data_IF_167794162204
#
_entry.id   IF_167794162204
#
_cell.length_a   1.000
_cell.length_b   1.000
_cell.length_c   1.000
_cell.angle_alpha   90.00
_cell.angle_beta   90.00
_cell.angle_gamma   90.00
#
_symmetry.space_group_name_H-M   'P 1'
#
loop_
_entity.id
_entity.type
_entity.pdbx_description
1 polymer ?
#
# COMPACT_ATOMS: atom_id res chain seq x y z
N UNK A 1 20.33 -48.73 45.49
CA UNK A 1 19.39 -49.02 44.43
C UNK A 1 19.10 -47.55 43.81
N UNK A 2 19.32 -46.32 43.72
CA UNK A 2 19.01 -44.92 43.25
C UNK A 2 18.71 -44.76 41.94
N UNK A 3 17.55 -44.76 42.22
CA UNK A 3 16.80 -44.47 40.32
C UNK A 3 16.60 -42.69 40.54
N UNK A 4 17.64 -42.28 39.76
CA UNK A 4 17.48 -40.82 39.21
C UNK A 4 16.05 -40.62 38.29
N UNK A 5 14.88 -39.70 38.83
CA UNK A 5 14.41 -39.25 38.09
C UNK A 5 15.17 -37.94 37.25
N UNK A 6 15.37 -38.05 35.73
CA UNK A 6 15.77 -36.36 35.13
C UNK A 6 14.47 -35.69 34.89
N UNK A 7 14.36 -34.57 34.97
CA UNK A 7 13.34 -33.78 34.96
C UNK A 7 13.17 -32.94 33.50
N UNK A 8 12.32 -33.23 32.87
CA UNK A 8 12.07 -33.05 31.36
C UNK A 8 11.88 -31.44 31.08
N UNK A 9 12.67 -31.05 29.86
CA UNK A 9 12.91 -29.43 29.76
C UNK A 9 11.52 -28.89 29.50
N UNK A 10 11.11 -28.04 30.12
CA UNK A 10 9.63 -27.27 30.12
C UNK A 10 10.25 -26.49 28.80
N UNK A 11 9.72 -27.04 27.56
CA UNK A 11 9.98 -26.08 26.31
C UNK A 11 9.07 -25.00 26.29
N UNK A 12 9.88 -23.97 25.84
CA UNK A 12 9.41 -22.35 25.48
C UNK A 12 7.83 -23.05 24.37
N UNK A 13 6.80 -22.65 24.73
CA UNK A 13 5.50 -22.62 24.53
C UNK A 13 6.01 -21.78 22.61
N UNK A 14 6.48 -22.25 21.77
CA UNK A 14 6.90 -21.28 20.41
C UNK A 14 5.63 -21.42 19.72
N UNK A 15 4.54 -21.97 19.87
CA UNK A 15 3.17 -22.44 19.23
C UNK A 15 2.63 -20.64 20.01
N UNK A 16 2.63 -20.17 21.05
CA UNK A 16 2.28 -19.25 21.72
C UNK A 16 2.74 -17.72 20.85
N UNK A 17 3.95 -18.29 20.80
CA UNK A 17 4.95 -16.68 20.24
C UNK A 17 4.37 -16.40 18.55
N UNK A 18 4.40 -17.41 17.83
CA UNK A 18 3.45 -17.91 16.11
C UNK A 18 2.61 -17.71 16.08
N UNK A 19 1.48 -17.44 17.03
CA UNK A 19 0.00 -17.60 17.40
C UNK A 19 0.01 -16.12 17.85
N UNK A 20 0.99 -15.35 18.42
CA UNK A 20 0.60 -13.49 19.14
C UNK A 20 1.05 -13.12 17.89
N UNK A 21 2.37 -13.55 16.47
CA UNK A 21 3.06 -13.20 15.64
C UNK A 21 1.87 -13.26 14.19
N UNK A 22 1.46 -13.81 14.03
CA UNK A 22 0.17 -14.52 13.37
C UNK A 22 -1.17 -13.89 13.37
N UNK A 23 -1.53 -13.32 14.47
CA UNK A 23 -2.39 -12.58 15.43
C UNK A 23 -2.23 -10.96 15.21
N UNK A 24 -1.07 -10.61 14.90
CA UNK A 24 -0.58 -8.96 14.79
C UNK A 24 -0.54 -9.02 13.78
N UNK A 25 -0.01 -9.52 12.77
CA UNK A 25 0.38 -9.58 11.55
C UNK A 25 -1.02 -9.54 10.75
N UNK A 26 -1.93 -10.34 11.03
CA UNK A 26 -3.16 -10.26 10.80
C UNK A 26 -4.08 -9.59 11.08
N UNK A 27 -4.01 -8.79 12.22
CA UNK A 27 -4.32 -7.43 12.90
C UNK A 27 -4.06 -6.43 12.38
N UNK A 28 -2.65 -6.41 11.21
CA UNK A 28 -1.72 -5.07 10.55
C UNK A 28 -2.59 -5.20 9.26
N UNK A 29 -2.65 -6.42 8.42
CA UNK A 29 -3.52 -6.37 7.68
C UNK A 29 -4.94 -6.06 8.12
N UNK A 30 -5.07 -6.27 8.59
CA UNK A 30 -6.48 -6.11 8.41
C UNK A 30 -7.12 -4.10 8.77
N UNK A 31 -5.71 -3.80 9.53
CA UNK A 31 -5.96 -2.45 9.72
C UNK A 31 -5.36 -1.58 8.47
N UNK A 32 -4.68 -2.18 7.40
CA UNK A 32 -4.33 -1.27 6.40
C UNK A 32 -4.94 -1.40 5.58
N UNK A 33 -5.86 -2.64 5.43
CA UNK A 33 -7.14 -2.95 4.58
C UNK A 33 -8.39 -2.13 5.04
N UNK A 34 -8.72 -2.34 6.38
CA UNK A 34 -9.99 -1.86 7.11
C UNK A 34 -9.66 -0.54 7.29
N UNK A 35 -8.54 -0.33 7.86
CA UNK A 35 -8.42 1.71 7.52
C UNK A 35 -8.44 2.32 6.66
N UNK A 36 -8.33 1.43 5.72
CA UNK A 36 -8.31 2.17 3.74
C UNK A 36 -9.79 2.39 3.61
N UNK A 37 -10.74 1.42 4.17
CA UNK A 37 -12.62 1.51 4.30
C UNK A 37 -12.92 1.74 4.96
N UNK A 38 -12.40 2.20 6.00
CA UNK A 38 -13.07 3.36 7.14
C UNK A 38 -12.79 4.76 6.38
N UNK A 39 -11.73 4.83 6.17
CA UNK A 39 -11.47 6.38 5.79
C UNK A 39 -12.24 6.46 4.25
N UNK A 40 -12.33 5.85 3.50
CA UNK A 40 -13.03 5.43 2.01
C UNK A 40 -14.44 5.52 2.44
N UNK A 41 -15.32 5.41 3.88
CA UNK A 41 -16.88 5.75 4.00
C UNK A 41 -16.98 6.76 4.11
N UNK A 42 -16.11 7.54 5.15
CA UNK A 42 -16.25 9.17 5.29
C UNK A 42 -15.78 10.22 4.04
N UNK A 43 -15.47 9.62 2.67
CA UNK A 43 -15.19 10.03 1.78
C UNK A 43 -15.61 9.97 0.15
N UNK A 44 -16.38 8.41 -0.10
CA UNK A 44 -17.41 8.77 -0.88
C UNK A 44 -16.53 8.21 -2.63
N UNK A 45 -15.26 8.10 -1.93
CA UNK A 45 -14.70 7.59 -3.54
C UNK A 45 -15.00 6.39 -4.38
N UNK A 46 -15.23 5.85 -5.29
CA UNK A 46 -14.85 4.66 -5.67
C UNK A 46 -14.22 3.56 -6.19
N UNK A 47 -14.00 2.55 -5.77
CA UNK A 47 -13.11 1.42 -5.94
C UNK A 47 -12.32 1.74 -7.47
N UNK A 48 -11.02 2.31 -7.17
CA UNK A 48 -10.39 2.32 -8.75
C UNK A 48 -9.65 3.29 -9.21
N UNK A 49 -10.11 4.67 -8.36
CA UNK A 49 -9.01 5.68 -7.94
C UNK A 49 -7.59 5.72 -7.11
N UNK A 50 -7.23 4.69 -6.37
CA UNK A 50 -6.75 4.69 -5.33
C UNK A 50 -4.96 4.87 -5.81
N UNK A 51 -4.66 4.04 -6.97
CA UNK A 51 -3.42 3.99 -7.50
C UNK A 51 -2.98 5.39 -7.85
N UNK A 52 -4.05 6.00 -8.29
CA UNK A 52 -3.50 7.03 -8.58
C UNK A 52 -3.41 8.49 -7.21
N UNK A 53 -3.79 7.79 -6.27
CA UNK A 53 -3.42 8.82 -5.31
C UNK A 53 -2.22 8.75 -4.93
N UNK A 54 -1.40 9.25 -4.92
CA UNK A 54 0.14 9.34 -4.62
C UNK A 54 0.09 9.91 -3.14
N UNK A 55 -0.48 9.65 -2.00
CA UNK A 55 -0.70 10.26 -1.28
C UNK A 55 -1.22 11.78 -1.24
N UNK A 56 -0.63 12.74 -0.12
CA UNK A 56 -1.02 14.34 -0.16
C UNK A 56 -0.48 14.92 -1.40
N UNK A 57 0.70 14.31 -2.11
CA UNK A 57 1.27 15.18 -3.05
C UNK A 57 0.14 15.38 -4.61
N UNK A 58 -0.26 14.16 -4.85
CA UNK A 58 -1.45 13.86 -5.82
C UNK A 58 -2.62 15.09 -5.43
N UNK A 59 -2.96 15.25 -4.21
CA UNK A 59 -3.84 16.01 -3.79
C UNK A 59 -3.65 17.64 -4.11
N UNK A 60 -2.43 17.79 -3.54
CA UNK A 60 -1.33 19.59 -3.38
C UNK A 60 -1.42 19.81 -5.42
N UNK A 61 -1.01 18.91 -6.12
CA UNK A 61 -1.14 18.99 -7.58
C UNK A 61 -2.39 20.17 -7.94
N UNK A 62 -2.63 21.11 -8.56
CA UNK A 62 -3.89 21.94 -9.63
C UNK A 62 -4.41 21.00 -10.33
N UNK A 63 -5.14 21.18 -10.65
CA UNK A 63 -6.28 20.37 -11.70
C UNK A 63 -5.73 19.97 -13.02
N UNK A 64 -5.04 20.86 -13.36
CA UNK A 64 -4.60 20.99 -14.40
C UNK A 64 -2.96 19.91 -14.72
N UNK A 65 -2.59 19.95 -13.63
CA UNK A 65 -1.34 18.92 -13.45
C UNK A 65 -1.84 17.74 -13.21
N UNK A 66 -2.54 17.46 -12.41
CA UNK A 66 -3.13 16.64 -12.15
C UNK A 66 -3.97 15.62 -13.28
N UNK A 67 -4.30 16.04 -14.11
CA UNK A 67 -5.24 15.83 -15.16
C UNK A 67 -3.88 15.12 -16.33
N UNK A 68 -2.38 16.13 -16.54
CA UNK A 68 -1.21 15.69 -17.16
C UNK A 68 -0.54 14.21 -16.73
N UNK A 69 -0.28 14.57 -15.22
CA UNK A 69 0.12 13.60 -14.59
C UNK A 69 -0.71 12.16 -14.83
N UNK A 70 -2.09 12.23 -14.91
CA UNK A 70 -2.86 11.32 -14.71
C UNK A 70 -2.98 10.65 -16.27
N UNK A 71 -2.41 11.37 -17.47
CA UNK A 71 -2.44 11.28 -18.51
C UNK A 71 -1.17 10.03 -19.02
N UNK A 72 -0.41 10.96 -18.58
CA UNK A 72 1.35 10.24 -18.20
C UNK A 72 0.98 8.83 -17.64
N UNK A 73 0.53 8.27 -16.44
CA UNK A 73 0.01 7.18 -16.30
C UNK A 73 -0.59 6.32 -17.00
N UNK A 74 -1.76 6.97 -18.25
CA UNK A 74 -2.64 6.11 -18.55
C UNK A 74 -1.66 5.46 -19.71
N UNK A 75 -0.42 5.75 -20.11
CA UNK A 75 0.66 5.85 -21.30
C UNK A 75 0.69 4.14 -20.97
N UNK A 76 1.54 4.06 -19.45
CA UNK A 76 1.27 2.95 -18.32
C UNK A 76 0.54 2.33 -18.00
N UNK A 77 -1.06 2.58 -18.27
CA UNK A 77 -1.83 1.53 -17.57
C UNK A 77 -1.93 0.04 -18.08
N UNK A 78 -1.76 0.14 -19.08
CA UNK A 78 -2.00 -1.40 -19.18
C UNK A 78 -0.87 -2.33 -18.41
N UNK A 79 0.78 -1.89 -18.62
CA UNK A 79 1.27 -2.40 -17.20
C UNK A 79 1.04 -2.44 -15.91
N UNK A 80 0.42 -1.68 -15.19
CA UNK A 80 -0.32 -1.07 -14.37
C UNK A 80 -1.29 -1.99 -14.04
N UNK A 81 -2.36 -2.58 -14.99
CA UNK A 81 -3.51 -3.44 -14.82
C UNK A 81 -2.69 -5.15 -14.87
N UNK A 82 -1.51 -5.03 -15.48
CA UNK A 82 -1.15 -6.58 -15.43
C UNK A 82 -0.61 -6.80 -13.83
N UNK A 83 0.45 -5.99 -13.93
CA UNK A 83 0.74 -6.06 -12.39
C UNK A 83 -0.35 -6.26 -10.61
N UNK A 84 -1.54 -5.61 -10.95
CA UNK A 84 -2.53 -5.51 -10.23
C UNK A 84 -3.40 -7.00 -10.32
N UNK A 85 -3.50 -7.45 -11.70
CA UNK A 85 -3.82 -8.90 -11.73
C UNK A 85 -2.76 -9.96 -11.13
N UNK A 86 -1.54 -9.54 -11.12
CA UNK A 86 -0.52 -10.69 -10.85
C UNK A 86 -0.32 -10.61 -9.52
N UNK A 87 -0.87 -9.40 -8.40
CA UNK A 87 -0.63 -9.02 -7.25
C UNK A 87 -1.72 -9.54 -6.45
N UNK A 88 -2.97 -9.44 -7.13
CA UNK A 88 -4.12 -10.34 -7.29
C UNK A 88 -4.33 -12.09 -6.75
N UNK A 89 -3.20 -12.69 -7.87
CA UNK A 89 -2.71 -14.15 -7.83
C UNK A 89 -2.02 -14.45 -6.91
N UNK A 90 -1.12 -13.47 -6.64
CA UNK A 90 -0.04 -13.71 -5.51
C UNK A 90 -0.78 -13.72 -3.79
N UNK A 91 -1.92 -13.14 -3.88
CA UNK A 91 -3.01 -13.27 -3.12
C UNK A 91 -3.62 -14.22 -2.39
N UNK A 92 -3.73 -14.80 -3.57
CA UNK A 92 -4.56 -16.66 -3.80
C UNK A 92 -4.03 -17.08 -3.87
N UNK A 93 -2.22 -17.30 -4.03
CA UNK A 93 -1.43 -18.52 -3.98
C UNK A 93 -1.01 -18.39 -2.56
N UNK A 94 -0.74 -17.17 -1.66
CA UNK A 94 -0.14 -17.15 -0.20
C UNK A 94 -1.08 -17.66 0.43
N UNK A 95 -2.44 -17.58 -0.17
CA UNK A 95 -3.90 -18.32 0.56
C UNK A 95 -3.45 -19.96 1.03
N UNK A 96 -3.11 -20.45 -0.11
CA UNK A 96 -2.56 -21.91 -0.57
C UNK A 96 -1.77 -22.24 0.23
N UNK A 97 -0.82 -21.19 0.23
CA UNK A 97 0.37 -21.91 1.15
C UNK A 97 0.17 -22.00 2.74
N UNK A 98 -0.74 -20.54 3.14
CA UNK A 98 -0.75 -20.73 4.44
C UNK A 98 -1.96 -21.99 5.07
N UNK A 99 -2.49 -22.57 3.95
CA UNK A 99 -3.50 -23.42 3.98
C UNK A 99 -3.00 -24.98 4.21
N UNK A 100 -1.78 -25.08 3.77
CA UNK A 100 -0.96 -26.53 3.56
C UNK A 100 -0.43 -26.44 4.21
N UNK A 101 -0.43 -28.00 4.92
CA UNK A 101 0.47 -28.75 5.87
C UNK A 101 1.21 -29.52 5.24
N UNK A 102 2.69 -29.47 6.00
CA UNK A 102 3.46 -28.91 6.52
C UNK A 102 3.21 -27.19 6.22
N UNK A 103 3.73 -25.66 6.93
CA UNK A 103 3.67 -24.66 6.06
C UNK A 103 5.48 -24.49 5.23
N UNK A 104 5.57 -24.58 4.30
CA UNK A 104 6.30 -23.85 3.66
C UNK A 104 6.48 -22.82 3.87
N UNK A 105 7.61 -22.08 4.50
CA UNK A 105 7.72 -20.90 4.50
C UNK A 105 8.72 -20.05 3.70
N UNK A 106 9.59 -20.90 3.15
CA UNK A 106 10.32 -20.60 2.15
C UNK A 106 9.43 -20.11 0.95
N UNK A 107 8.93 -21.32 0.55
CA UNK A 107 7.66 -20.43 0.01
C UNK A 107 7.01 -19.33 0.11
N UNK A 108 6.42 -19.05 0.73
CA UNK A 108 5.70 -17.75 1.72
C UNK A 108 6.76 -16.68 1.41
N UNK A 109 7.87 -16.59 2.04
CA UNK A 109 8.78 -15.86 1.78
C UNK A 109 9.01 -15.13 0.29
N UNK A 110 9.40 -16.13 -0.42
CA UNK A 110 10.18 -15.85 -1.82
C UNK A 110 8.65 -15.32 -2.74
N UNK A 111 7.34 -15.89 -2.35
CA UNK A 111 6.07 -15.06 -2.76
C UNK A 111 5.80 -13.72 -3.09
N UNK A 112 5.70 -13.65 -1.13
CA UNK A 112 6.07 -12.11 -0.55
C UNK A 112 7.18 -10.80 -1.58
N UNK A 113 7.94 -11.87 -1.10
CA UNK A 113 9.42 -10.83 -2.21
C UNK A 113 9.26 -10.20 -3.49
N UNK A 114 8.63 -11.35 -4.05
CA UNK A 114 8.00 -11.68 -5.59
C UNK A 114 6.79 -9.99 -5.75
N UNK A 115 5.82 -9.99 -4.96
CA UNK A 115 5.00 -9.06 -4.57
C UNK A 115 5.71 -7.96 -4.44
N UNK A 116 6.40 -7.57 -3.34
CA UNK A 116 7.02 -6.80 -3.13
C UNK A 116 7.95 -5.84 -4.12
N UNK A 117 8.64 -6.96 -5.13
CA UNK A 117 9.60 -6.55 -6.16
C UNK A 117 8.36 -5.62 -7.30
N UNK A 118 7.35 -6.27 -7.64
CA UNK A 118 6.05 -6.04 -8.43
C UNK A 118 5.67 -4.61 -8.15
N UNK A 119 5.35 -4.75 -6.60
CA UNK A 119 4.70 -3.30 -6.10
C UNK A 119 5.73 -1.99 -6.23
N UNK A 120 6.89 -2.72 -6.06
CA UNK A 120 8.78 -1.38 -6.30
C UNK A 120 8.23 -0.70 -7.65
N UNK A 121 8.14 -1.55 -8.26
CA UNK A 121 8.33 -1.10 -9.92
C UNK A 121 7.38 -0.35 -10.42
N UNK A 122 5.84 0.07 -9.82
CA UNK A 122 4.96 0.67 -10.04
C UNK A 122 5.24 2.16 -9.22
N UNK A 123 5.81 1.81 -7.43
CA UNK A 123 6.20 2.88 -6.72
C UNK A 123 7.10 4.12 -7.81
N UNK A 124 8.35 3.45 -8.60
CA UNK A 124 9.33 4.28 -9.22
C UNK A 124 8.52 4.41 -9.97
N UNK A 125 8.10 4.17 -11.16
CA UNK A 125 7.11 4.88 -12.06
C UNK A 125 6.37 6.03 -11.43
N UNK A 126 5.86 5.89 -10.87
CA UNK A 126 5.01 6.87 -9.98
C UNK A 126 5.90 8.06 -9.10
N UNK A 127 6.69 7.73 -9.01
CA UNK A 127 7.79 8.74 -8.21
C UNK A 127 8.11 9.19 -9.76
N UNK A 128 9.00 9.03 -10.60
CA UNK A 128 9.68 9.06 -11.31
C UNK A 128 8.91 10.69 -12.12
N UNK A 129 8.08 10.00 -12.79
CA UNK A 129 6.33 11.04 -13.39
C UNK A 129 6.24 12.04 -12.69
N UNK A 130 5.75 11.90 -11.07
CA UNK A 130 5.92 13.50 -10.47
C UNK A 130 6.70 14.00 -10.47
N UNK A 131 8.44 13.70 -10.13
CA UNK A 131 9.42 14.24 -10.49
C UNK A 131 9.68 14.88 -11.70
N UNK A 132 8.97 14.51 -12.78
CA UNK A 132 9.29 15.10 -13.97
C UNK A 132 8.63 15.88 -14.27
N UNK A 133 7.21 16.09 -13.50
CA UNK A 133 6.12 17.11 -13.55
C UNK A 133 6.94 18.58 -12.92
N UNK A 134 7.01 18.08 -11.58
CA UNK A 134 7.25 19.15 -10.51
C UNK A 134 8.79 19.76 -11.39
N UNK A 135 9.53 19.27 -12.09
CA UNK A 135 10.51 19.74 -12.80
C UNK A 135 9.91 20.67 -14.06
N UNK A 136 9.41 20.13 -14.90
CA UNK A 136 8.72 21.05 -15.73
C UNK A 136 8.01 22.30 -15.04
N UNK A 137 7.20 22.42 -14.02
CA UNK A 137 6.81 23.34 -13.51
C UNK A 137 8.00 25.11 -13.75
N UNK A 138 7.43 25.81 -13.79
CA UNK A 138 7.70 27.06 -13.20
C UNK A 138 8.27 27.61 -12.02
N UNK A 139 9.08 28.44 -11.42
CA UNK A 139 9.54 28.95 -10.09
C UNK A 139 8.18 29.38 -9.33
N UNK A 140 7.20 29.86 -9.92
CA UNK A 140 6.01 30.10 -9.23
C UNK A 140 5.14 29.20 -9.22
N UNK A 141 4.94 28.37 -10.39
CA UNK A 141 3.63 26.90 -9.73
C UNK A 141 4.60 26.44 -8.72
N UNK A 142 5.86 26.04 -9.12
CA UNK A 142 6.53 25.46 -7.81
C UNK A 142 6.50 25.78 -6.70
N UNK A 143 6.42 27.05 -6.21
CA UNK A 143 6.07 27.69 -5.04
C UNK A 143 4.38 27.38 -4.69
N UNK A 144 3.36 27.83 -5.36
CA UNK A 144 2.21 27.53 -5.28
C UNK A 144 1.80 26.02 -4.84
N UNK A 145 2.26 24.95 -5.59
CA UNK A 145 2.62 23.64 -5.09
C UNK A 145 2.87 23.53 -3.66
N UNK A 146 4.28 23.80 -3.41
CA UNK A 146 4.25 23.81 -1.84
C UNK A 146 3.41 24.18 -1.09
N UNK A 147 2.75 25.24 -1.49
CA UNK A 147 1.27 26.30 -0.34
C UNK A 147 0.65 25.47 -0.25
N UNK A 148 0.04 24.34 -1.30
CA UNK A 148 -1.27 23.88 -1.36
C UNK A 148 -1.01 22.68 -1.18
N UNK A 149 0.37 21.72 -0.97
CA UNK A 149 0.75 20.89 0.04
C UNK A 149 1.37 21.35 1.35
N UNK A 150 1.70 22.05 1.83
CA UNK A 150 1.38 22.21 3.01
C UNK A 150 -0.05 22.77 3.81
N UNK A 151 -1.02 23.01 3.22
CA UNK A 151 -2.16 23.40 3.31
C UNK A 151 -2.94 21.91 3.56
N UNK A 152 -2.79 20.99 2.59
CA UNK A 152 -2.62 19.67 2.72
C UNK A 152 -2.57 18.97 3.80
N UNK A 153 -1.46 19.21 4.17
CA UNK A 153 -0.75 18.70 5.90
C UNK A 153 -1.06 18.68 6.77
N UNK A 154 -2.07 20.25 6.57
CA UNK A 154 -2.21 21.32 7.99
C UNK A 154 -3.55 20.69 8.19
N UNK A 155 -4.23 20.92 7.39
CA UNK A 155 -5.81 20.60 7.39
C UNK A 155 -6.62 19.32 6.87
N UNK A 156 -5.75 18.72 6.49
CA UNK A 156 -6.46 17.14 5.55
C UNK A 156 -7.09 18.21 4.26
N UNK A 157 -8.01 17.42 3.13
CA UNK A 157 -7.65 17.90 1.63
C UNK A 157 -8.92 19.33 1.51
N UNK A 158 -9.26 20.47 1.23
CA UNK A 158 -9.57 21.48 1.06
C UNK A 158 -10.57 20.89 0.58
N UNK A 159 -12.14 21.00 1.34
CA UNK A 159 -13.72 20.67 0.51
C UNK A 159 -14.06 21.38 -0.85
N UNK A 160 -14.22 20.89 -1.18
CA UNK A 160 -14.82 21.48 -2.96
C UNK A 160 -16.22 21.89 -2.31
N UNK A 161 -16.71 23.19 -2.08
CA UNK A 161 -17.77 23.65 -1.78
C UNK A 161 -18.82 23.25 -3.33
N UNK A 162 -19.50 22.84 -3.53
CA UNK A 162 -20.40 23.13 -4.98
C UNK A 162 -20.74 24.17 -5.01
N UNK A 163 -20.19 24.76 -6.08
CA UNK A 163 -21.18 25.46 -6.91
C UNK A 163 -22.32 25.11 -6.99
N UNK A 164 -23.67 26.25 -6.34
CA UNK A 164 -24.82 26.25 -6.81
C UNK A 164 -24.61 27.33 -8.05
N UNK A 165 -25.05 26.50 -9.23
CA UNK A 165 -25.64 27.52 -10.41
C UNK A 165 -26.99 27.86 -9.64
#
# INVERSE_FOLDING_TARGET
MSMSEQPAPKGIRWGRVILALSLAMNLLVLGLVGGSALYHSRNGAPPGREILEYGPYTRALSPEDRRALRSALRHDAGAMRSTRREVRQDFERLLQLLRTEPFDVAAAAGLLEAQQARVGEQVELVRRLFLEQISAMEPEERAAFADRLEQVLRHGPPRHAPTRD
#
